data_IF_517172842926
#
_entry.id   IF_517172842926
#
_cell.length_a   1.000
_cell.length_b   1.000
_cell.length_c   1.000
_cell.angle_alpha   90.00
_cell.angle_beta   90.00
_cell.angle_gamma   90.00
#
_symmetry.space_group_name_H-M   'P 1'
#
loop_
_entity.id
_entity.type
_entity.pdbx_description
1 polymer ?
#
# COMPACT_ATOMS: atom_id res chain seq x y z
N UNK A 1 -5.98 27.49 -30.51
CA UNK A 1 -6.53 26.30 -29.49
C UNK A 1 -6.64 27.15 -27.55
N UNK A 2 -7.79 26.50 -27.37
CA UNK A 2 -8.04 27.91 -26.21
C UNK A 2 -7.15 27.14 -25.04
N UNK A 3 -6.63 28.00 -24.07
CA UNK A 3 -6.00 27.59 -22.58
C UNK A 3 -6.65 26.58 -22.42
N UNK A 4 -7.70 26.76 -21.81
CA UNK A 4 -8.81 26.32 -21.48
C UNK A 4 -9.12 24.67 -21.89
N UNK A 5 -8.66 24.29 -22.79
CA UNK A 5 -9.05 23.09 -23.87
C UNK A 5 -7.88 22.18 -23.54
N UNK A 6 -6.75 23.31 -23.18
CA UNK A 6 -5.56 22.15 -23.34
C UNK A 6 -5.29 21.71 -21.66
N UNK A 7 -6.40 22.69 -21.05
CA UNK A 7 -6.12 22.16 -19.87
C UNK A 7 -7.04 20.86 -19.22
N UNK A 8 -8.28 20.86 -20.02
CA UNK A 8 -9.13 20.23 -19.54
C UNK A 8 -8.74 18.39 -20.31
N UNK A 9 -7.66 18.84 -21.28
CA UNK A 9 -6.87 17.58 -21.92
C UNK A 9 -6.05 17.10 -20.61
N UNK A 10 -5.09 17.70 -20.24
CA UNK A 10 -3.95 17.47 -19.66
C UNK A 10 -4.54 16.98 -17.75
N UNK A 11 -5.36 17.22 -17.79
CA UNK A 11 -6.43 17.49 -16.60
C UNK A 11 -6.68 15.24 -16.94
N UNK A 12 -7.69 15.14 -17.86
CA UNK A 12 -8.20 14.37 -18.32
C UNK A 12 -7.26 13.17 -18.21
N UNK A 13 -6.28 13.30 -19.52
CA UNK A 13 -4.99 12.39 -19.62
C UNK A 13 -4.34 12.01 -17.80
N UNK A 14 -4.36 12.62 -17.21
CA UNK A 14 -3.84 12.38 -15.56
C UNK A 14 -5.05 11.83 -15.04
N UNK A 15 -6.37 11.99 -14.59
CA UNK A 15 -7.16 11.25 -14.26
C UNK A 15 -7.22 9.52 -14.84
N UNK A 16 -7.11 9.86 -16.31
CA UNK A 16 -7.41 7.98 -17.07
C UNK A 16 -6.35 7.37 -16.43
N UNK A 17 -4.91 8.71 -16.57
CA UNK A 17 -3.15 7.80 -16.15
C UNK A 17 -3.56 6.96 -14.87
N UNK A 18 -4.29 7.42 -14.05
CA UNK A 18 -3.89 7.27 -12.15
C UNK A 18 -5.58 5.90 -12.20
N UNK A 19 -6.65 6.08 -13.08
CA UNK A 19 -7.52 4.61 -13.09
C UNK A 19 -6.58 3.53 -13.41
N UNK A 20 -5.91 3.69 -14.96
CA UNK A 20 -5.01 2.52 -15.81
C UNK A 20 -4.23 2.05 -14.74
N UNK A 21 -3.32 2.69 -13.87
CA UNK A 21 -2.47 2.93 -13.14
C UNK A 21 -3.34 1.78 -11.61
N UNK A 22 -4.28 2.03 -11.30
CA UNK A 22 -4.62 1.94 -10.49
C UNK A 22 -5.29 0.35 -10.73
N UNK A 23 -6.11 -0.01 -11.49
CA UNK A 23 -6.57 -1.39 -11.98
C UNK A 23 -4.91 -2.27 -12.24
N UNK A 24 -4.20 -1.70 -12.73
CA UNK A 24 -2.69 -2.89 -12.78
C UNK A 24 -2.44 -2.74 -11.39
N UNK A 25 -2.14 -2.09 -10.72
CA UNK A 25 -1.61 -2.02 -9.33
C UNK A 25 -2.78 -3.33 -8.61
N UNK A 26 -3.56 -3.30 -8.99
CA UNK A 26 -4.65 -4.07 -8.02
C UNK A 26 -4.36 -4.98 -8.18
N UNK A 27 -4.21 -5.78 -9.74
CA UNK A 27 -3.97 -6.98 -10.37
C UNK A 27 -2.82 -7.77 -9.92
N UNK A 28 -1.73 -6.69 -9.93
CA UNK A 28 0.19 -7.12 -9.57
C UNK A 28 0.31 -7.23 -7.87
N UNK A 29 -0.74 -6.34 -7.13
CA UNK A 29 -0.71 -6.28 -5.76
C UNK A 29 -1.41 -7.62 -5.34
N UNK A 30 -2.53 -8.76 -5.87
CA UNK A 30 -2.96 -9.63 -5.74
C UNK A 30 -2.20 -10.64 -6.33
N UNK A 31 -1.37 -10.46 -6.87
CA UNK A 31 -0.69 -11.54 -7.34
C UNK A 31 0.51 -11.74 -6.42
N UNK A 32 1.07 -10.91 -6.06
CA UNK A 32 1.81 -10.71 -4.96
C UNK A 32 1.44 -11.21 -3.03
N UNK A 33 0.09 -11.11 -3.09
CA UNK A 33 -0.79 -11.49 -2.33
C UNK A 33 -0.48 -13.05 -1.96
N UNK A 34 -0.79 -13.31 -3.27
CA UNK A 34 -0.39 -15.20 -2.98
C UNK A 34 0.97 -15.43 -3.20
N UNK A 35 1.87 -15.06 -3.83
CA UNK A 35 2.93 -15.57 -4.27
C UNK A 35 3.84 -15.50 -2.66
N UNK A 36 3.47 -14.00 -1.69
CA UNK A 36 4.19 -13.89 -0.63
C UNK A 36 3.50 -14.99 0.51
N UNK A 37 2.46 -15.83 0.14
CA UNK A 37 1.91 -16.30 1.71
C UNK A 37 1.04 -15.78 2.09
N UNK A 38 0.56 -14.12 1.91
CA UNK A 38 0.14 -13.04 3.01
C UNK A 38 -1.73 -13.58 2.93
N UNK A 39 -1.91 -14.36 2.69
CA UNK A 39 -3.46 -15.32 2.12
C UNK A 39 -3.62 -16.03 3.74
N UNK A 40 -2.26 -16.79 3.88
CA UNK A 40 -2.06 -17.56 5.37
C UNK A 40 -2.31 -16.34 6.69
N UNK A 41 -2.26 -15.17 6.50
CA UNK A 41 -2.40 -14.53 7.40
C UNK A 41 -3.70 -13.53 7.56
N UNK A 42 -3.90 -13.49 6.26
CA UNK A 42 -5.11 -12.24 5.95
C UNK A 42 -5.76 -12.96 4.77
N UNK A 43 -7.22 -14.08 5.40
CA UNK A 43 -7.78 -14.52 3.89
C UNK A 43 -8.48 -14.23 3.02
N UNK A 44 -8.91 -12.62 3.19
CA UNK A 44 -9.50 -12.64 1.95
C UNK A 44 -8.30 -10.97 1.76
N UNK A 45 -8.04 -10.78 0.49
CA UNK A 45 -7.69 -9.52 -0.21
C UNK A 45 -7.88 -8.82 0.47
N UNK A 46 -9.34 -8.08 0.09
CA UNK A 46 -9.75 -6.82 0.60
C UNK A 46 -9.17 -6.17 2.14
N UNK A 47 -9.18 -7.68 3.17
CA UNK A 47 -8.84 -7.37 4.22
C UNK A 47 -7.53 -6.81 4.40
N UNK A 48 -6.64 -6.80 3.58
CA UNK A 48 -5.02 -5.67 3.53
C UNK A 48 -5.32 -4.66 3.80
N UNK A 49 -6.77 -4.09 3.43
CA UNK A 49 -6.92 -2.27 3.71
C UNK A 49 -7.89 -2.09 4.43
N UNK A 50 -8.03 -3.02 5.47
CA UNK A 50 -8.56 -2.78 7.22
C UNK A 50 -7.03 -2.29 7.88
N UNK A 51 -6.13 -3.02 7.40
CA UNK A 51 -4.72 -2.35 8.10
C UNK A 51 -4.63 -0.76 7.57
N UNK A 52 -4.10 0.09 9.21
CA UNK A 52 -4.04 1.32 9.40
C UNK A 52 -2.61 1.88 8.63
N UNK A 53 -2.08 0.90 7.95
CA UNK A 53 -0.65 0.76 7.69
C UNK A 53 0.03 -0.79 7.45
N UNK A 54 0.98 -0.59 6.73
CA UNK A 54 1.88 -2.03 6.25
C UNK A 54 3.10 -0.85 6.15
N UNK A 55 3.86 -1.65 6.97
CA UNK A 55 5.32 -1.17 7.44
C UNK A 55 6.57 -2.43 7.01
N UNK A 56 7.77 -1.99 6.18
CA UNK A 56 8.90 -3.14 6.35
C UNK A 56 9.81 -2.92 7.39
N UNK A 57 10.64 -4.10 7.59
CA UNK A 57 11.32 -3.81 8.59
C UNK A 57 12.85 -4.84 7.20
N UNK A 58 14.17 -4.43 7.99
CA UNK A 58 14.82 -5.07 7.73
C UNK A 58 15.71 -4.47 6.07
N UNK A 59 14.54 -3.64 5.37
CA UNK A 59 15.02 -3.24 4.51
C UNK A 59 14.20 -1.48 4.15
N UNK A 60 15.07 -0.29 3.51
CA UNK A 60 14.89 0.69 3.21
C UNK A 60 13.51 0.94 2.09
N UNK A 61 12.89 1.55 3.07
CA UNK A 61 11.59 2.10 1.87
C UNK A 61 11.52 3.68 1.37
N UNK A 62 12.80 4.74 1.60
CA UNK A 62 13.07 5.67 1.54
C UNK A 62 13.80 5.89 0.33
N UNK A 63 13.30 7.28 -0.27
CA UNK A 63 13.79 6.95 -2.10
C UNK A 63 14.61 6.85 -2.20
N UNK A 64 15.68 7.96 -1.08
CA UNK A 64 17.16 7.91 -1.53
C UNK A 64 17.29 6.63 -1.25
N UNK A 65 17.09 5.88 -0.43
CA UNK A 65 17.84 4.27 -0.26
C UNK A 65 16.94 3.08 -0.11
N UNK A 66 15.99 3.34 -1.61
CA UNK A 66 15.04 2.51 -1.91
C UNK A 66 15.96 0.76 -1.85
N UNK A 67 15.22 0.02 -1.18
CA UNK A 67 15.71 -1.81 -1.12
C UNK A 67 17.23 -1.79 -0.49
N UNK A 68 17.75 -0.50 0.36
CA UNK A 68 18.60 -0.82 0.96
C UNK A 68 18.64 -2.16 2.15
N UNK A 69 19.47 -2.89 2.18
CA UNK A 69 19.52 -4.05 3.48
C UNK A 69 19.93 -3.27 4.72
N UNK A 70 19.51 -3.36 5.65
CA UNK A 70 19.86 -3.05 7.03
C UNK A 70 20.72 -4.38 7.72
N UNK A 71 21.61 -4.33 7.43
CA UNK A 71 22.32 -5.92 8.45
C UNK A 71 21.62 -5.69 9.81
N UNK A 72 22.00 -7.22 10.15
CA UNK A 72 21.69 -7.69 10.99
C UNK A 72 20.07 -7.34 11.80
N UNK A 73 19.20 -6.82 11.15
CA UNK A 73 17.94 -6.83 10.83
C UNK A 73 16.96 -8.20 10.14
N UNK A 74 16.10 -8.49 10.79
CA UNK A 74 15.05 -9.00 9.68
C UNK A 74 14.09 -8.65 8.89
N UNK A 75 13.37 -9.33 7.95
CA UNK A 75 13.20 -9.12 6.85
C UNK A 75 11.91 -9.69 7.36
N UNK A 76 10.55 -8.44 7.60
CA UNK A 76 9.35 -8.69 7.98
C UNK A 76 8.81 -7.67 7.10
N UNK A 77 7.12 -8.11 6.81
CA UNK A 77 6.48 -7.00 6.36
C UNK A 77 5.20 -7.04 8.01
N UNK A 78 4.76 -5.90 8.20
CA UNK A 78 4.13 -5.63 9.36
C UNK A 78 3.04 -4.69 9.22
N UNK A 79 1.72 -5.17 9.56
CA UNK A 79 0.34 -4.34 9.31
C UNK A 79 0.57 -4.07 10.80
N UNK A 80 -0.28 -2.79 10.78
CA UNK A 80 -0.87 -2.36 11.79
C UNK A 80 -2.74 -2.59 11.72
N UNK A 81 -3.19 -2.63 12.80
CA UNK A 81 -4.32 -2.77 13.00
C UNK A 81 -4.82 -1.94 13.75
N UNK A 82 -6.36 -1.52 14.13
CA UNK A 82 -6.78 -0.61 15.05
C UNK A 82 -8.12 -0.76 15.27
N UNK A 83 -8.31 -1.11 16.48
CA UNK A 83 -9.75 -1.69 17.44
C UNK A 83 -9.78 -0.43 18.18
N UNK A 84 -11.02 0.13 17.89
CA UNK A 84 -11.34 1.32 19.01
C UNK A 84 -12.25 0.69 20.35
N UNK A 85 -12.29 -0.44 20.16
CA UNK A 85 -12.66 -0.94 21.68
C UNK A 85 -12.05 -1.85 22.72
N UNK A 86 -10.67 -1.99 22.01
CA UNK A 86 -9.60 -2.73 22.43
C UNK A 86 -8.88 -0.93 24.22
N UNK A 87 -8.73 -1.86 24.94
CA UNK A 87 -7.61 -1.33 25.64
C UNK A 87 -6.55 -0.88 24.96
N UNK A 88 -5.72 -1.84 24.32
CA UNK A 88 -4.53 -1.40 23.33
C UNK A 88 -4.97 -1.07 21.77
N UNK A 89 -5.10 0.26 21.28
CA UNK A 89 -5.93 0.38 20.21
C UNK A 89 -5.30 -0.04 18.83
N UNK A 90 -3.83 -0.16 18.94
CA UNK A 90 -3.01 -0.15 17.75
C UNK A 90 -1.90 -1.58 18.47
N UNK A 91 -2.44 -2.58 17.42
CA UNK A 91 -1.81 -3.73 17.52
C UNK A 91 -0.91 -4.07 15.83
N UNK A 92 0.64 -4.39 16.49
CA UNK A 92 1.35 -4.74 15.41
C UNK A 92 1.24 -6.38 14.66
N UNK A 93 0.87 -6.97 13.64
CA UNK A 93 0.69 -8.34 13.53
C UNK A 93 1.81 -8.36 12.05
N UNK A 94 2.14 -9.87 11.95
CA UNK A 94 3.28 -9.89 11.33
C UNK A 94 2.42 -10.92 9.79
N UNK A 95 2.36 -10.29 8.94
CA UNK A 95 2.42 -10.59 7.55
C UNK A 95 3.33 -11.29 6.88
N UNK A 96 4.45 -11.19 7.37
CA UNK A 96 5.60 -12.44 6.77
C UNK A 96 6.58 -12.38 6.95
N UNK A 97 7.49 -13.32 7.53
CA UNK A 97 8.97 -13.24 8.08
C UNK A 97 9.90 -14.05 6.88
N UNK A 98 10.74 -13.33 6.79
CA UNK A 98 11.35 -13.98 5.80
C UNK A 98 13.14 -14.70 6.22
N UNK A 99 13.67 -13.73 7.68
CA UNK A 99 14.60 -14.27 7.77
C UNK A 99 15.41 -13.37 8.04
N UNK A 100 16.97 -13.40 7.85
CA UNK A 100 17.82 -12.10 8.31
C UNK A 100 18.12 -11.06 6.89
N UNK A 101 17.66 -10.14 6.89
CA UNK A 101 17.60 -9.41 5.45
C UNK A 101 18.70 -9.30 4.57
N UNK A 102 19.72 -9.40 4.97
CA UNK A 102 21.67 -10.06 4.45
C UNK A 102 21.70 -10.27 3.60
N UNK A 103 20.41 -12.27 4.17
CA UNK A 103 20.90 -13.42 3.55
C UNK A 103 19.63 -13.90 2.52
N UNK A 104 18.24 -12.96 2.72
CA UNK A 104 17.47 -13.34 1.45
C UNK A 104 17.37 -12.79 0.15
N UNK A 105 17.40 -13.84 -0.93
CA UNK A 105 17.55 -13.67 -1.94
C UNK A 105 17.01 -12.07 -2.54
N UNK A 106 17.76 -11.39 -3.40
CA UNK A 106 17.73 -10.06 -3.90
C UNK A 106 16.52 -9.64 -4.73
N UNK A 107 15.50 -11.02 -5.25
CA UNK A 107 14.17 -10.96 -5.89
C UNK A 107 12.96 -11.06 -5.41
N UNK A 108 13.44 -11.98 -4.32
CA UNK A 108 12.63 -12.34 -3.01
C UNK A 108 11.98 -10.39 -2.18
N UNK A 109 13.34 -10.23 -1.83
CA UNK A 109 13.56 -8.73 -1.31
C UNK A 109 12.75 -7.82 -2.37
N UNK A 110 13.11 -7.62 -3.78
CA UNK A 110 12.46 -6.63 -4.46
C UNK A 110 11.01 -6.94 -4.74
N UNK A 111 10.30 -8.02 -4.71
CA UNK A 111 8.73 -8.44 -4.58
C UNK A 111 8.34 -7.89 -3.10
N UNK A 112 9.07 -8.00 -2.34
CA UNK A 112 8.17 -7.77 -0.60
C UNK A 112 8.07 -6.15 -1.02
N UNK A 113 9.06 -5.53 -1.29
CA UNK A 113 9.38 -3.61 -1.51
C UNK A 113 8.02 -3.69 -2.29
N UNK A 114 7.78 -4.48 -3.51
CA UNK A 114 6.86 -4.11 -4.69
C UNK A 114 5.53 -4.04 -3.55
N UNK A 115 5.25 -5.27 -3.03
CA UNK A 115 4.09 -5.66 -2.11
C UNK A 115 3.73 -4.43 -1.59
N UNK A 116 4.46 -3.96 -0.60
CA UNK A 116 4.31 -3.04 0.13
C UNK A 116 4.13 -1.47 -0.14
N UNK A 117 5.37 -1.23 -1.38
CA UNK A 117 4.81 0.21 -1.72
C UNK A 117 3.16 0.06 -3.09
N UNK A 118 2.96 -1.51 -3.35
CA UNK A 118 1.57 -1.46 -4.40
C UNK A 118 0.68 -1.14 -3.31
N UNK A 119 0.57 -1.82 -2.18
CA UNK A 119 -0.68 -1.71 -1.01
C UNK A 119 -0.72 -0.01 -0.95
N UNK A 120 0.59 0.77 -0.35
CA UNK A 120 0.46 1.73 -0.26
C UNK A 120 0.24 2.96 -1.08
N UNK A 121 0.23 2.70 -2.40
CA UNK A 121 -0.69 3.16 -3.25
C UNK A 121 -2.02 3.24 -3.25
N UNK A 122 -2.45 2.05 -3.21
CA UNK A 122 -4.28 1.98 -3.78
C UNK A 122 -4.30 2.32 -1.85
N UNK A 123 -3.83 2.30 -0.77
CA UNK A 123 -4.79 2.41 0.12
C UNK A 123 -4.49 4.07 0.32
N UNK A 124 -3.53 4.62 -0.19
CA UNK A 124 -3.49 6.45 -0.25
C UNK A 124 -4.83 6.51 -1.39
N UNK A 125 -5.22 6.33 -2.32
CA UNK A 125 -6.44 6.59 -3.15
C UNK A 125 -7.63 6.01 -2.52
N UNK A 126 -7.87 5.37 -1.79
CA UNK A 126 -8.94 4.79 -1.02
C UNK A 126 -9.15 5.38 0.56
N UNK A 127 -8.03 6.29 0.57
CA UNK A 127 -8.18 7.27 2.06
C UNK A 127 -8.14 8.56 0.93
N UNK A 128 -8.04 9.35 0.22
CA UNK A 128 -8.72 10.12 -1.06
C UNK A 128 -9.94 9.98 -1.11
N UNK A 129 -10.40 8.89 -1.33
CA UNK A 129 -11.92 9.00 -1.90
C UNK A 129 -12.89 8.73 -0.86
N UNK A 130 -12.42 8.33 0.50
CA UNK A 130 -12.97 8.39 1.70
C UNK A 130 -12.96 9.79 2.32
N UNK A 131 -12.09 10.52 2.24
CA UNK A 131 -11.97 11.99 2.66
C UNK A 131 -12.63 12.96 1.53
N UNK A 132 -12.64 12.31 0.43
CA UNK A 132 -13.84 13.25 -0.74
C UNK A 132 -15.06 12.98 -0.08
N UNK A 133 -15.72 12.10 0.11
CA UNK A 133 -17.11 11.29 0.18
C UNK A 133 -17.35 12.07 1.62
N UNK A 134 -16.68 12.52 2.72
CA UNK A 134 -16.48 13.11 4.07
C UNK A 134 -16.94 14.75 3.73
N UNK A 135 -16.58 15.12 2.47
CA UNK A 135 -16.35 16.59 2.20
C UNK A 135 -17.54 16.68 1.76
N UNK A 136 -17.76 15.49 0.54
CA UNK A 136 -19.00 15.89 -0.09
C UNK A 136 -20.29 15.73 0.63
N UNK A 137 -20.11 14.99 1.62
CA UNK A 137 -21.63 14.61 2.93
C UNK A 137 -21.63 16.07 3.62
N UNK A 138 -21.25 16.68 3.82
CA UNK A 138 -20.61 18.24 4.57
C UNK A 138 -21.89 18.72 3.56
N UNK A 139 -21.57 18.96 2.47
CA UNK A 139 -22.19 20.10 1.49
C UNK A 139 -23.39 20.06 1.13
N UNK A 140 -24.08 18.85 1.34
CA UNK A 140 -25.74 18.25 1.72
C UNK A 140 -26.36 18.16 2.60
N UNK A 141 -25.92 19.53 3.55
CA UNK A 141 -26.89 20.10 5.05
C UNK A 141 -27.09 21.73 4.55
N UNK A 142 -27.39 21.91 3.13
CA UNK A 142 -28.02 22.99 2.83
C UNK A 142 -29.80 22.94 2.16
#
# INVERSE_FOLDING_TARGET
MSAALDRLKNLTARISGYEVARKENMSLLEALYDELDISRKVLAFDDLFLFKAINLSGVSLNDETLGAIKDGKYLQIIAISYDKEAKVKNRNISLGYFGRAEKVDPALVKKIITFVLRWRFEKSFRTLEHYHKMIGSLKTEE
#
